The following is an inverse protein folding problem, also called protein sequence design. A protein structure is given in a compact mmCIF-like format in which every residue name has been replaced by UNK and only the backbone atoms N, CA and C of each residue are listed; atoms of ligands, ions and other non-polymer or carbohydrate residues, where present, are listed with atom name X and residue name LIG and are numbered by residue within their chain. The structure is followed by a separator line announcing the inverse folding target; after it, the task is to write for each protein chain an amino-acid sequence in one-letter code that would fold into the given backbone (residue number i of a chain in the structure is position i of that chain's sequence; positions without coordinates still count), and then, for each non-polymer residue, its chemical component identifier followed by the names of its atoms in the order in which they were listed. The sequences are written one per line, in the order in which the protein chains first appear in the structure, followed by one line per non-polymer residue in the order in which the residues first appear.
data_IF_356136677016
#
_entry.id   IF_356136677016
#
_cell.length_a   1.000
_cell.length_b   1.000
_cell.length_c   1.000
_cell.angle_alpha   90.00
_cell.angle_beta   90.00
_cell.angle_gamma   90.00
#
_symmetry.space_group_name_H-M   'P 1'
#
loop_
_entity.id
_entity.type
_entity.pdbx_description
1 polymer ?
#
# COMPACT_ATOMS: atom_id res chain seq x y z
N UNK A 1 7.53 23.27 2.30
CA UNK A 1 7.31 22.41 1.77
C UNK A 1 7.08 20.99 2.52
N UNK A 2 5.76 20.65 1.86
CA UNK A 2 5.75 19.27 2.87
C UNK A 2 6.76 17.79 2.72
N UNK A 3 6.86 17.60 1.32
CA UNK A 3 7.97 17.11 1.30
C UNK A 3 9.73 17.41 0.65
N UNK A 4 10.31 16.50 1.45
CA UNK A 4 12.34 17.95 1.37
C UNK A 4 12.78 17.02 0.33
N UNK A 5 12.41 15.87 -0.36
CA UNK A 5 12.92 14.95 -1.41
C UNK A 5 13.54 16.03 -2.50
N UNK A 6 15.18 15.60 -2.82
CA UNK A 6 15.79 16.45 -4.24
C UNK A 6 15.19 16.03 -5.25
N UNK A 7 14.07 14.60 -5.35
CA UNK A 7 13.55 14.04 -6.44
C UNK A 7 12.23 13.85 -6.11
N UNK A 8 11.11 14.58 -6.81
CA UNK A 8 10.07 13.87 -6.57
C UNK A 8 9.08 13.82 -7.84
N UNK A 9 8.34 12.72 -8.14
CA UNK A 9 7.66 13.01 -9.23
C UNK A 9 6.43 11.95 -9.50
N UNK A 10 5.83 11.70 -10.35
CA UNK A 10 4.87 10.69 -10.91
C UNK A 10 5.57 10.18 -12.11
N UNK A 11 5.13 8.68 -12.29
CA UNK A 11 5.56 8.47 -13.39
C UNK A 11 4.13 8.48 -14.68
N UNK A 12 4.69 9.19 -16.14
CA UNK A 12 4.51 9.33 -17.44
C UNK A 12 3.19 7.73 -17.09
N UNK A 13 2.53 8.40 -17.39
CA UNK A 13 1.21 6.26 -18.07
C UNK A 13 1.19 5.82 -16.78
N UNK A 14 1.61 6.16 -15.44
CA UNK A 14 1.29 6.02 -14.55
C UNK A 14 2.16 4.43 -13.91
N UNK A 15 2.06 3.62 -12.89
CA UNK A 15 2.69 3.38 -12.02
C UNK A 15 2.83 1.78 -12.34
N UNK A 16 1.85 1.52 -13.48
CA UNK A 16 1.71 0.34 -13.73
C UNK A 16 3.26 -0.12 -14.53
N UNK A 17 3.69 0.70 -15.10
CA UNK A 17 5.02 0.70 -16.11
C UNK A 17 6.35 0.60 -15.41
N UNK A 18 6.13 1.43 -14.35
CA UNK A 18 7.17 0.99 -13.10
C UNK A 18 7.28 -0.39 -12.66
N UNK A 19 6.43 -0.61 -12.24
CA UNK A 19 5.73 -2.63 -11.35
C UNK A 19 5.68 -3.47 -12.34
N UNK A 20 6.16 -3.53 -13.86
CA UNK A 20 6.24 -3.94 -15.27
C UNK A 20 7.71 -4.21 -15.42
N UNK A 21 8.50 -3.06 -15.18
CA UNK A 21 9.82 -3.04 -15.46
C UNK A 21 10.45 -3.93 -13.99
N UNK A 22 10.09 -3.43 -13.14
CA UNK A 22 10.90 -4.27 -11.75
C UNK A 22 10.56 -5.47 -11.95
N UNK A 23 9.48 -6.06 -12.89
CA UNK A 23 8.87 -7.69 -13.00
C UNK A 23 9.65 -8.22 -13.85
N UNK A 24 10.32 -7.54 -14.95
CA UNK A 24 10.85 -8.14 -16.42
C UNK A 24 11.43 -9.17 -15.87
N UNK A 25 11.39 -10.42 -16.54
CA UNK A 25 12.20 -11.86 -16.21
C UNK A 25 11.64 -12.37 -15.04
N UNK A 26 10.29 -12.22 -14.41
CA UNK A 26 10.33 -12.65 -12.88
C UNK A 26 9.37 -13.56 -13.25
N UNK A 27 8.79 -14.87 -13.28
CA UNK A 27 7.66 -15.25 -13.11
C UNK A 27 6.56 -14.71 -12.38
N UNK A 28 5.77 -14.23 -12.41
CA UNK A 28 4.31 -13.52 -11.95
C UNK A 28 3.01 -14.09 -11.99
N UNK A 29 2.35 -15.03 -10.59
CA UNK A 29 1.08 -15.37 -10.75
C UNK A 29 0.08 -14.68 -10.07
N UNK A 30 -1.14 -13.96 -10.48
CA UNK A 30 -1.80 -13.30 -10.01
C UNK A 30 -2.95 -13.82 -9.57
N UNK A 31 -3.93 -13.45 -8.89
CA UNK A 31 -5.13 -14.48 -8.37
C UNK A 31 -5.15 -15.31 -7.50
N UNK A 32 -3.66 -15.78 -6.88
CA UNK A 32 -3.52 -16.64 -5.70
C UNK A 32 -3.16 -16.46 -4.64
N UNK A 33 -3.76 -16.83 -3.19
CA UNK A 33 -4.12 -16.48 -2.16
C UNK A 33 -2.74 -17.95 -1.35
N UNK A 34 -1.70 -16.96 -0.70
CA UNK A 34 -0.52 -18.06 -0.34
C UNK A 34 -0.86 -18.97 0.74
N UNK A 35 -1.74 -18.60 1.52
CA UNK A 35 -2.43 -19.82 2.59
C UNK A 35 -3.33 -20.58 1.89
N UNK A 36 -3.92 -20.13 1.02
CA UNK A 36 -5.25 -21.10 0.18
C UNK A 36 -4.53 -21.97 -0.74
N UNK A 37 -3.50 -21.77 -1.01
CA UNK A 37 -2.80 -22.64 -2.21
C UNK A 37 -1.68 -23.68 -1.74
N UNK A 38 -0.74 -24.38 -2.77
CA UNK A 38 0.49 -25.16 -2.79
C UNK A 38 1.35 -24.48 -2.72
N UNK A 39 1.60 -22.79 -2.57
CA UNK A 39 2.53 -22.41 -2.21
C UNK A 39 3.08 -21.95 -0.83
N UNK A 40 1.91 -22.30 0.25
CA UNK A 40 1.84 -22.26 1.81
C UNK A 40 3.27 -22.98 2.05
N UNK A 41 3.76 -24.66 1.25
CA UNK A 41 4.48 -25.22 1.52
C UNK A 41 5.77 -25.00 0.36
N UNK A 42 5.91 -23.22 0.66
CA UNK A 42 7.05 -22.77 0.01
C UNK A 42 8.35 -23.69 -0.25
N UNK A 43 8.92 -24.46 1.18
CA UNK A 43 10.15 -25.28 0.93
C UNK A 43 10.36 -25.93 0.06
N UNK A 44 8.91 -26.31 -1.22
CA UNK A 44 9.37 -27.22 -2.05
C UNK A 44 9.18 -26.69 -3.64
N UNK A 45 9.24 -24.90 -3.29
CA UNK A 45 9.61 -24.52 -4.57
C UNK A 45 10.53 -23.09 -4.45
N UNK A 46 11.48 -23.31 -3.32
CA UNK A 46 12.32 -22.32 -3.17
C UNK A 46 13.10 -22.34 -1.97
N UNK A 47 14.40 -21.88 -1.84
CA UNK A 47 15.55 -22.17 -0.47
C UNK A 47 14.72 -20.33 0.33
N UNK A 48 14.07 -19.70 -0.40
CA UNK A 48 13.90 -18.65 -0.22
C UNK A 48 12.64 -18.34 0.02
N UNK A 49 11.71 -17.68 1.30
CA UNK A 49 10.85 -16.69 1.10
C UNK A 49 10.99 -15.39 0.96
N UNK A 50 10.60 -14.33 0.44
CA UNK A 50 10.02 -12.98 0.57
C UNK A 50 8.76 -13.02 0.85
N UNK A 51 8.29 -12.71 2.17
CA UNK A 51 6.97 -12.42 2.65
C UNK A 51 6.47 -11.38 2.69
N UNK A 52 5.30 -10.29 2.19
CA UNK A 52 5.15 -9.25 2.11
C UNK A 52 3.50 -9.07 2.67
N UNK A 53 3.14 -9.97 2.98
CA UNK A 53 1.69 -10.11 4.03
C UNK A 53 1.20 -9.70 5.25
N UNK A 54 0.36 -10.11 5.86
CA UNK A 54 0.60 -9.88 6.99
C UNK A 54 1.28 -10.68 8.13
N UNK A 55 2.03 -10.44 8.93
CA UNK A 55 2.70 -10.81 9.99
C UNK A 55 1.99 -11.69 10.94
N UNK A 56 1.16 -11.09 11.35
CA UNK A 56 0.57 -11.96 12.62
C UNK A 56 -0.67 -12.87 11.62
N UNK A 57 -1.06 -12.97 10.43
CA UNK A 57 -1.61 -13.82 9.05
C UNK A 57 -0.19 -15.47 8.77
N UNK A 58 1.15 -15.01 8.78
CA UNK A 58 1.93 -16.03 8.33
C UNK A 58 2.39 -16.77 9.83
N UNK A 59 1.52 -15.92 11.29
CA UNK A 59 2.06 -17.16 12.17
C UNK A 59 0.41 -17.66 12.83
N UNK A 60 -0.59 -17.66 11.83
CA UNK A 60 -1.16 -18.21 12.12
C UNK A 60 -2.22 -17.72 13.13
N UNK A 61 -1.97 -15.94 13.58
CA UNK A 61 -2.71 -15.64 14.61
C UNK A 61 -2.68 -15.60 16.31
N UNK A 62 -1.49 -16.54 16.18
CA UNK A 62 -0.63 -17.36 17.40
C UNK A 62 -0.77 -16.20 18.61
N UNK A 63 -0.50 -15.06 18.51
CA UNK A 63 0.07 -13.93 19.39
C UNK A 63 -1.14 -13.09 19.34
N UNK A 64 -2.28 -13.58 18.60
CA UNK A 64 -3.62 -12.63 18.53
C UNK A 64 -3.53 -11.45 17.48
N UNK A 65 -4.47 -10.83 16.89
CA UNK A 65 -4.80 -9.93 15.45
C UNK A 65 -3.87 -8.41 15.71
N UNK A 66 -3.42 -8.16 14.78
CA UNK A 66 -2.75 -7.17 14.66
C UNK A 66 -3.81 -5.85 14.15
N UNK A 67 -4.29 -5.03 14.52
CA UNK A 67 -5.46 -4.01 14.33
C UNK A 67 -4.74 -3.13 12.87
N UNK A 68 -5.83 -2.38 12.28
CA UNK A 68 -5.29 -2.39 11.07
C UNK A 68 -6.68 -1.31 10.86
N UNK A 69 -5.87 0.34 10.03
CA UNK A 69 -7.28 0.74 9.71
C UNK A 69 -6.99 1.06 7.89
N UNK A 70 -8.61 1.11 7.71
CA UNK A 70 -8.46 1.49 6.17
C UNK A 70 -9.33 2.51 5.16
N UNK A 71 -9.14 2.97 4.09
CA UNK A 71 -9.80 3.43 3.49
C UNK A 71 -10.73 3.10 2.67
N UNK A 72 -11.95 3.86 2.55
CA UNK A 72 -12.67 3.85 1.29
C UNK A 72 -13.14 4.65 0.29
N UNK A 73 -13.24 4.47 -0.88
CA UNK A 73 -13.42 5.59 -1.91
C UNK A 73 -14.82 6.06 -2.69
N UNK A 74 -15.26 6.96 -2.49
CA UNK A 74 -16.49 7.58 -3.71
C UNK A 74 -16.46 7.91 -4.52
N UNK A 75 -16.03 7.46 -5.66
CA UNK A 75 -15.48 8.12 -6.94
C UNK A 75 -17.05 8.39 -7.95
N UNK A 76 -17.10 9.53 -8.56
CA UNK A 76 -17.90 9.92 -9.37
C UNK A 76 -17.04 10.78 -10.34
N UNK A 77 -17.96 10.97 -11.66
CA UNK A 77 -17.61 11.68 -12.88
C UNK A 77 -18.29 13.46 -12.98
N UNK A 78 -17.58 14.28 -12.51
CA UNK A 78 -18.22 15.64 -12.92
C UNK A 78 -18.18 16.25 -14.13
N UNK A 79 -19.36 16.59 -14.78
CA UNK A 79 -19.05 17.54 -16.10
C UNK A 79 -19.33 18.72 -15.55
N UNK A 80 -17.85 18.62 -15.35
CA UNK A 80 -16.62 20.59 -15.67
C UNK A 80 -15.35 19.95 -15.62
N UNK A 81 -14.86 20.54 -16.80
CA UNK A 81 -13.41 20.47 -17.04
C UNK A 81 -12.10 20.59 -15.43
N UNK A 82 -12.65 21.21 -14.53
CA UNK A 82 -12.03 21.57 -13.59
C UNK A 82 -13.14 21.59 -11.97
N UNK A 83 -12.71 20.79 -11.19
CA UNK A 83 -13.49 20.73 -9.69
C UNK A 83 -13.16 21.51 -8.59
N UNK A 84 -11.68 21.24 -8.57
CA UNK A 84 -11.06 21.73 -7.31
C UNK A 84 -9.81 22.77 -7.67
N UNK A 85 -8.88 22.40 -8.90
CA UNK A 85 -8.31 23.28 -9.37
C UNK A 85 -6.82 22.44 -9.01
N UNK A 86 -6.90 21.26 -8.12
CA UNK A 86 -5.74 21.09 -7.23
C UNK A 86 -5.66 19.03 -7.70
N UNK A 87 -4.81 18.67 -7.78
CA UNK A 87 -4.83 16.79 -7.60
C UNK A 87 -5.49 16.31 -6.28
N UNK A 88 -5.20 16.89 -5.05
CA UNK A 88 -5.78 16.56 -3.79
C UNK A 88 -5.87 17.91 -2.89
N UNK A 89 -6.95 17.76 -2.26
CA UNK A 89 -7.42 18.70 -1.06
C UNK A 89 -7.69 18.11 -0.73
N UNK A 90 -6.60 18.34 1.32
CA UNK A 90 -7.04 17.57 2.11
C UNK A 90 -7.97 18.30 3.36
N UNK A 91 -9.32 17.36 4.04
CA UNK A 91 -10.10 18.15 4.27
C UNK A 91 -9.57 18.36 6.46
N UNK A 92 -9.80 18.86 6.83
CA UNK A 92 -9.39 18.65 8.28
C UNK A 92 -10.74 18.95 9.35
N UNK A 93 -11.60 20.07 8.96
CA UNK A 93 -12.61 20.05 9.54
C UNK A 93 -13.49 18.74 10.20
N UNK A 94 -13.83 18.26 11.44
CA UNK A 94 -14.80 17.48 12.06
C UNK A 94 -15.91 17.53 11.26
N UNK A 95 -16.19 18.45 10.79
CA UNK A 95 -18.09 18.38 9.85
C UNK A 95 -17.79 17.86 8.79
N UNK A 96 -16.40 17.90 8.04
CA UNK A 96 -16.77 16.62 6.72
C UNK A 96 -16.03 15.56 6.80
N UNK A 97 -17.18 14.78 6.70
CA UNK A 97 -17.03 12.92 6.64
C UNK A 97 -15.60 12.30 5.86
N UNK A 98 -15.10 13.48 4.95
CA UNK A 98 -13.88 12.22 4.46
C UNK A 98 -12.65 13.27 4.49
N UNK A 99 -11.49 12.36 4.23
CA UNK A 99 -10.30 13.27 4.91
C UNK A 99 -9.60 13.67 3.18
N UNK A 100 -9.95 13.25 2.39
CA UNK A 100 -9.67 13.85 0.86
C UNK A 100 -10.73 13.91 -0.18
N UNK A 101 -10.26 14.95 -0.82
CA UNK A 101 -10.57 14.90 -2.66
C UNK A 101 -9.41 14.63 -3.47
N UNK A 102 -9.67 13.81 -4.32
CA UNK A 102 -8.95 13.63 -4.90
C UNK A 102 -9.50 13.74 -6.93
N UNK A 103 -9.15 14.99 -7.11
CA UNK A 103 -9.24 15.03 -8.71
C UNK A 103 -8.36 15.01 -9.81
N UNK A 104 -8.23 13.23 -10.40
CA UNK A 104 -7.36 12.54 -10.61
C UNK A 104 -6.74 13.35 -12.29
N UNK A 105 -7.08 14.11 -12.94
CA UNK A 105 -6.56 14.55 -14.19
C UNK A 105 -5.16 15.65 -13.60
N UNK A 106 -5.41 16.48 -12.75
CA UNK A 106 -4.03 16.80 -12.38
C UNK A 106 -3.06 16.38 -11.70
N UNK A 107 -2.80 14.69 -11.56
CA UNK A 107 -1.54 14.40 -11.76
C UNK A 107 -1.11 14.21 -12.83
N UNK A 108 -1.65 14.39 -14.14
CA UNK A 108 -1.26 14.85 -15.31
C UNK A 108 -0.19 13.57 -15.93
N UNK A 109 -0.35 12.22 -15.70
CA UNK A 109 -0.20 10.95 -15.89
C UNK A 109 -0.33 10.59 -17.36
N UNK A 110 -1.76 11.16 -17.45
CA UNK A 110 -1.96 10.16 -18.87
C UNK A 110 -2.08 11.35 -20.33
N UNK A 111 -1.59 12.25 -19.90
CA UNK A 111 -1.41 13.12 -20.90
C UNK A 111 -2.47 14.83 -21.49
N UNK A 112 -1.85 15.23 -22.13
CA UNK A 112 -2.97 16.21 -22.25
C UNK A 112 -4.01 16.16 -22.61
N UNK A 113 -4.51 15.58 -23.58
CA UNK A 113 -5.88 15.19 -24.27
C UNK A 113 -7.12 14.85 -22.72
N UNK A 114 -6.39 13.68 -22.00
CA UNK A 114 -7.00 13.36 -20.62
C UNK A 114 -6.94 14.55 -19.82
N UNK A 115 -6.04 15.70 -19.72
CA UNK A 115 -5.88 17.10 -19.09
C UNK A 115 -7.35 18.00 -18.94
N UNK A 116 -7.14 18.11 -20.82
CA UNK A 116 -7.94 18.87 -21.42
C UNK A 116 -9.65 18.65 -21.80
N UNK A 117 -10.21 16.89 -21.14
CA UNK A 117 -11.25 16.35 -20.68
C UNK A 117 -12.15 17.56 -20.18
N UNK A 118 -13.68 17.74 -20.95
CA UNK A 118 -14.37 18.92 -20.68
C UNK A 118 -14.77 17.76 -18.97
N UNK A 119 -14.88 17.08 -18.87
CA UNK A 119 -15.34 16.26 -17.40
C UNK A 119 -13.89 15.49 -16.83
N UNK A 120 -14.44 15.39 -15.16
CA UNK A 120 -13.06 15.00 -14.73
C UNK A 120 -14.03 14.40 -13.41
N UNK A 121 -12.75 13.51 -13.50
CA UNK A 121 -13.00 12.15 -11.87
C UNK A 121 -12.78 12.32 -10.64
N UNK A 122 -13.65 12.62 -9.91
CA UNK A 122 -13.09 13.24 -8.59
C UNK A 122 -13.79 11.98 -7.46
N UNK A 123 -12.81 11.39 -6.66
CA UNK A 123 -12.83 10.46 -5.52
C UNK A 123 -12.73 11.40 -3.92
N UNK A 124 -13.73 10.45 -3.36
CA UNK A 124 -13.69 11.27 -1.74
C UNK A 124 -13.18 9.72 -1.37
N UNK A 125 -12.17 9.98 -0.30
CA UNK A 125 -11.65 9.30 0.17
C UNK A 125 -12.02 9.50 2.37
N UNK A 126 -12.59 8.17 2.39
CA UNK A 126 -13.17 7.82 3.55
C UNK A 126 -12.06 7.11 4.52
N UNK A 127 -11.71 7.93 5.85
CA UNK A 127 -10.73 6.87 6.91
C UNK A 127 -12.31 5.49 7.52
N UNK A 128 -11.71 4.59 7.45
CA UNK A 128 -12.83 3.54 8.06
C UNK A 128 -12.04 2.72 8.63
N UNK A 129 -12.85 2.14 9.96
CA UNK A 129 -12.17 0.77 10.25
C UNK A 129 -11.58 -0.14 9.51
N UNK A 130 -11.08 -1.07 10.18
CA UNK A 130 -10.88 -2.43 9.42
C UNK A 130 -11.78 -3.43 9.42
N UNK A 131 -11.94 -4.25 8.76
CA UNK A 131 -13.03 -5.47 8.99
C UNK A 131 -12.01 -6.51 7.99
N UNK A 132 -12.40 -8.05 7.54
CA UNK A 132 -11.59 -8.85 7.56
C UNK A 132 -12.14 -8.40 5.75
N UNK A 133 -11.51 -9.38 4.87
CA UNK A 133 -11.87 -8.67 3.55
C UNK A 133 -11.61 -7.45 3.05
N UNK A 134 -11.17 -6.43 3.81
CA UNK A 134 -10.96 -4.68 3.32
C UNK A 134 -9.10 -5.17 3.21
N UNK A 135 -8.92 -4.11 2.09
CA UNK A 135 -7.33 -3.97 2.50
C UNK A 135 -6.90 -2.80 3.72
N UNK A 136 -5.34 -3.42 3.94
CA UNK A 136 -5.48 -3.06 5.30
C UNK A 136 -4.43 -2.03 5.12
N UNK A 137 -4.90 -0.68 4.92
CA UNK A 137 -3.89 0.66 4.78
C UNK A 137 -2.91 1.26 5.88
N UNK A 138 -2.90 1.05 6.68
CA UNK A 138 -2.22 1.81 8.00
C UNK A 138 -2.35 0.70 8.80
N UNK A 139 -1.52 0.22 9.85
CA UNK A 139 -1.09 -0.15 11.01
C UNK A 139 -1.31 0.81 12.23
N UNK A 140 -2.31 0.09 13.09
CA UNK A 140 -2.94 1.32 14.56
C UNK A 140 -1.86 0.92 15.15
N UNK A 141 -1.06 2.78 15.45
CA UNK A 141 0.10 2.55 16.45
C UNK A 141 -0.04 3.05 18.01
N UNK A 142 -0.91 1.97 18.56
CA UNK A 142 -0.84 1.69 19.81
C UNK A 142 -0.33 1.12 20.79
N UNK A 143 -0.02 1.13 22.04
CA UNK A 143 0.55 0.44 23.09
C UNK A 143 0.38 -1.18 22.69
N UNK A 144 -0.80 -1.88 22.72
CA UNK A 144 -0.90 -3.12 22.29
C UNK A 144 -0.62 -3.48 21.22
N UNK A 145 -0.87 -2.84 20.21
CA UNK A 145 -0.32 -3.41 19.17
C UNK A 145 0.90 -3.04 18.54
N UNK A 146 1.68 -2.20 18.94
CA UNK A 146 3.34 -1.84 18.88
C UNK A 146 4.24 -3.39 19.84
N UNK A 147 3.27 -3.57 21.11
CA UNK A 147 4.09 -4.96 21.48
C UNK A 147 3.80 -6.03 20.68
N UNK A 148 2.64 -6.13 19.92
CA UNK A 148 2.43 -6.99 19.68
C UNK A 148 2.93 -7.68 18.42
N UNK A 149 3.03 -6.36 17.82
CA UNK A 149 4.17 -6.59 16.93
C UNK A 149 5.65 -6.45 16.91
N UNK A 150 6.24 -6.11 18.18
CA UNK A 150 7.26 -6.64 18.56
C UNK A 150 7.72 -8.01 18.95
N UNK A 151 6.30 -8.47 19.44
CA UNK A 151 6.51 -9.75 19.20
C UNK A 151 6.72 -10.77 18.69
N UNK A 152 5.74 -10.20 17.66
CA UNK A 152 5.98 -11.45 15.94
C UNK A 152 6.82 -11.33 15.92
N UNK A 153 7.76 -10.06 15.93
CA UNK A 153 9.03 -9.57 14.88
C UNK A 153 9.95 -10.93 15.72
N UNK A 154 10.07 -10.65 16.87
CA UNK A 154 10.84 -11.62 17.95
C UNK A 154 10.64 -13.14 17.07
N UNK A 155 9.15 -13.58 16.43
CA UNK A 155 9.05 -14.85 15.96
C UNK A 155 9.50 -15.12 14.73
N UNK A 156 9.04 -13.77 13.62
CA UNK A 156 10.08 -13.82 12.14
C UNK A 156 11.83 -13.51 12.49
N UNK A 157 12.27 -13.23 13.37
CA UNK A 157 13.72 -13.34 13.54
C UNK A 157 14.23 -14.93 13.57
N UNK A 158 13.25 -16.12 13.70
CA UNK A 158 13.86 -17.35 14.43
C UNK A 158 14.01 -17.93 12.46
N UNK A 159 13.25 -17.35 11.49
CA UNK A 159 12.84 -17.79 10.62
C UNK A 159 13.89 -17.25 9.35
N UNK A 160 15.09 -18.27 9.69
CA UNK A 160 16.22 -17.89 8.95
C UNK A 160 16.20 -17.98 7.13
N UNK A 161 14.94 -18.44 6.74
CA UNK A 161 14.54 -18.65 5.41
C UNK A 161 13.71 -17.71 4.67
N UNK A 162 13.09 -16.99 5.77
CA UNK A 162 12.47 -15.74 5.30
C UNK A 162 12.68 -14.69 5.72
N UNK A 163 12.38 -13.69 4.68
CA UNK A 163 12.57 -12.63 4.74
C UNK A 163 11.04 -12.02 4.80
N UNK A 164 11.39 -11.23 6.14
CA UNK A 164 9.60 -10.29 6.20
C UNK A 164 9.80 -9.06 5.91
N UNK A 165 9.00 -8.67 4.51
CA UNK A 165 9.65 -6.83 3.94
C UNK A 165 8.44 -6.68 3.73
N UNK A 166 8.36 -4.97 3.81
CA UNK A 166 6.91 -4.24 3.62
C UNK A 166 5.94 -4.11 4.59
N UNK A 167 4.80 -3.16 4.05
CA UNK A 167 3.95 -2.45 5.16
C UNK A 167 3.35 -3.57 5.79
N UNK A 168 3.09 -4.49 5.71
CA UNK A 168 2.09 -5.45 5.97
C UNK A 168 2.68 -6.49 6.98
N UNK A 169 4.18 -6.71 6.26
CA UNK A 169 4.99 -7.99 7.27
C UNK A 169 6.11 -7.60 8.22
N UNK A 170 5.79 -6.19 8.18
CA UNK A 170 6.76 -5.10 9.26
C UNK A 170 6.35 -4.73 9.62
N UNK A 171 4.22 -4.38 9.71
CA UNK A 171 3.71 -3.71 10.69
C UNK A 171 4.01 -2.20 10.59
N UNK A 172 4.06 -1.86 9.71
CA UNK A 172 5.30 -0.42 9.60
C UNK A 172 4.23 0.41 8.47
N UNK A 173 4.21 1.41 8.48
CA UNK A 173 4.12 2.66 7.38
C UNK A 173 5.05 2.72 6.37
N UNK A 174 4.78 2.77 5.55
CA UNK A 174 6.02 3.21 4.40
C UNK A 174 5.37 3.62 3.18
N UNK A 175 5.96 4.74 2.45
CA UNK A 175 5.40 5.19 0.72
C UNK A 175 6.73 4.25 0.12
N UNK A 176 6.49 4.44 -1.21
CA UNK A 176 7.36 3.44 -2.15
C UNK A 176 8.48 4.06 -1.98
N UNK A 177 9.25 4.75 -1.70
CA UNK A 177 10.43 5.12 -1.92
C UNK A 177 11.21 4.68 -1.17
N UNK A 178 10.79 4.58 0.67
CA UNK A 178 11.43 4.28 1.94
C UNK A 178 11.42 2.78 1.54
N UNK A 179 10.24 2.12 1.42
CA UNK A 179 10.28 0.49 0.97
C UNK A 179 11.30 -0.10 0.12
N UNK A 180 11.77 0.18 -1.32
CA UNK A 180 12.69 0.40 -2.39
C UNK A 180 14.44 0.63 -1.44
N UNK A 181 14.14 1.55 -0.92
CA UNK A 181 15.23 2.16 -0.15
C UNK A 181 15.72 0.71 0.60
N UNK A 182 14.82 0.11 1.73
CA UNK A 182 14.42 -0.63 2.31
C UNK A 182 15.23 -2.10 1.89
N UNK A 183 14.58 -2.60 0.69
CA UNK A 183 15.05 -3.50 0.42
C UNK A 183 15.85 -3.90 -0.47
N UNK A 184 16.99 -2.72 -0.98
CA UNK A 184 17.83 -2.45 -1.17
C UNK A 184 19.35 -2.68 -0.51
N UNK A 185 18.66 -1.96 0.66
CA UNK A 185 19.72 -2.05 1.99
C UNK A 185 19.62 -3.65 2.07
N UNK A 186 19.10 -4.31 1.80
CA UNK A 186 19.08 -6.08 1.89
C UNK A 186 19.60 -6.78 1.30
N UNK A 187 20.56 -6.33 0.25
CA UNK A 187 21.54 -6.75 -0.88
C UNK A 187 22.56 -6.17 -1.05
N UNK A 188 23.28 -5.39 -0.34
CA UNK A 188 24.71 -4.65 -0.53
C UNK A 188 25.38 -4.64 0.46
#
# INVERSE_FOLDING_TARGET
NYFNDKYQGIPIGGYNQLIDGLLEGIECKTGVDFFHSAYKDWKNYADKLVYTGAIDEYFGYSLGKLDWRTVSFKTRIENTPNYQGNAVVNYTSHEVPYTRVIEHKHFEMFGQDVYNCPKTVVSEEYSTEYKEGMEPYYPVNDERNNLLAEQYRQLAEKETDVIFGGRLAQYKYYDMAPVIEQVLSLFV
#
